data_IF_542758854514
#
_entry.id   IF_542758854514
#
_cell.length_a   1.000
_cell.length_b   1.000
_cell.length_c   1.000
_cell.angle_alpha   90.00
_cell.angle_beta   90.00
_cell.angle_gamma   90.00
#
_symmetry.space_group_name_H-M   'P 1'
#
loop_
_entity.id
_entity.type
_entity.pdbx_description
1 polymer ?
#
# COMPACT_ATOMS: atom_id res chain seq x y z
N UNK A 1 -67.96 4.97 18.29
CA UNK A 1 -67.70 6.48 18.47
C UNK A 1 -66.31 6.75 18.16
N UNK A 2 -66.07 7.56 17.28
CA UNK A 2 -64.81 8.05 16.59
C UNK A 2 -63.54 8.64 18.25
N UNK A 3 -62.49 7.92 18.59
CA UNK A 3 -61.31 9.54 17.94
C UNK A 3 -60.33 8.57 18.23
N UNK A 4 -59.11 9.28 17.64
CA UNK A 4 -57.92 9.17 16.95
C UNK A 4 -56.56 9.69 17.77
N UNK A 5 -55.60 9.11 17.43
CA UNK A 5 -54.26 9.64 17.89
C UNK A 5 -53.53 9.61 19.22
N UNK A 6 -51.94 9.41 18.77
CA UNK A 6 -51.24 9.83 19.73
C UNK A 6 -50.48 9.11 20.05
N UNK A 7 -48.85 8.49 19.40
CA UNK A 7 -47.55 8.05 19.60
C UNK A 7 -46.80 7.90 21.13
N UNK A 8 -46.47 6.92 21.61
CA UNK A 8 -45.75 6.59 22.42
C UNK A 8 -44.34 6.30 21.82
N UNK A 9 -43.50 7.21 22.32
CA UNK A 9 -41.61 6.90 21.91
C UNK A 9 -41.77 5.66 23.18
N UNK A 10 -41.26 4.61 22.64
CA UNK A 10 -40.32 3.67 23.08
C UNK A 10 -38.71 3.24 22.86
N UNK A 11 -37.97 4.37 24.06
CA UNK A 11 -36.90 3.54 24.08
C UNK A 11 -36.44 2.59 24.61
N UNK A 12 -35.93 1.79 23.15
CA UNK A 12 -35.68 0.50 24.09
C UNK A 12 -33.97 0.27 23.83
N UNK A 13 -33.45 0.52 25.34
CA UNK A 13 -32.27 -0.37 25.53
C UNK A 13 -32.62 -2.08 25.93
N UNK A 14 -31.98 -2.88 25.22
CA UNK A 14 -31.44 -4.20 25.27
C UNK A 14 -30.88 -4.46 24.27
N UNK A 15 -29.29 -4.48 24.85
CA UNK A 15 -28.24 -5.69 24.60
C UNK A 15 -28.51 -7.27 25.12
N UNK A 16 -28.91 -7.80 24.40
CA UNK A 16 -29.67 -9.43 24.25
C UNK A 16 -27.97 -9.73 23.76
N UNK A 17 -27.67 -10.66 23.96
CA UNK A 17 -26.86 -11.77 23.77
C UNK A 17 -27.51 -12.43 22.99
N UNK A 18 -28.01 -13.15 21.73
CA UNK A 18 -28.48 -14.11 21.79
C UNK A 18 -27.04 -14.73 20.47
N UNK A 19 -26.15 -14.96 20.78
CA UNK A 19 -24.73 -16.40 19.70
C UNK A 19 -26.04 -17.62 20.01
N UNK A 20 -26.43 -17.33 18.76
CA UNK A 20 -27.32 -18.91 18.34
C UNK A 20 -26.00 -19.79 17.48
N UNK A 21 -25.31 -20.64 18.30
CA UNK A 21 -24.54 -21.27 17.93
C UNK A 21 -24.80 -22.17 16.10
N UNK A 22 -24.14 -21.59 15.53
CA UNK A 22 -24.53 -22.55 14.18
C UNK A 22 -23.27 -23.45 13.97
N UNK A 23 -23.40 -24.46 14.26
CA UNK A 23 -22.63 -25.96 14.15
C UNK A 23 -22.85 -26.05 12.83
N UNK A 24 -21.86 -25.89 11.49
CA UNK A 24 -22.12 -25.97 10.55
C UNK A 24 -20.57 -27.24 10.20
N UNK A 25 -21.17 -28.14 10.09
CA UNK A 25 -20.31 -29.32 9.66
C UNK A 25 -18.93 -29.38 8.88
N UNK A 26 -18.35 -29.98 9.58
CA UNK A 26 -16.72 -29.95 8.88
C UNK A 26 -17.25 -31.22 7.51
N UNK A 27 -16.98 -30.70 6.24
CA UNK A 27 -16.23 -30.82 5.12
C UNK A 27 -16.81 -30.08 4.32
N UNK A 28 -16.20 -29.34 3.84
CA UNK A 28 -15.94 -27.68 2.45
C UNK A 28 -14.77 -28.43 1.83
N UNK A 29 -15.23 -28.79 0.60
CA UNK A 29 -14.37 -29.17 -0.32
C UNK A 29 -13.60 -27.85 -1.28
N UNK A 30 -11.90 -27.74 -0.94
CA UNK A 30 -11.37 -26.84 -1.69
C UNK A 30 -11.83 -25.28 -1.53
N UNK A 31 -12.04 -24.25 -0.34
CA UNK A 31 -12.63 -23.17 -0.33
C UNK A 31 -12.19 -22.04 -1.07
N UNK A 32 -10.64 -22.52 -1.52
CA UNK A 32 -9.75 -21.31 -2.52
C UNK A 32 -9.71 -22.24 -3.83
N UNK A 33 -10.25 -21.92 -5.30
CA UNK A 33 -10.03 -22.99 -6.07
C UNK A 33 -8.61 -22.15 -6.94
N UNK A 34 -7.95 -20.69 -6.69
CA UNK A 34 -7.23 -19.67 -7.29
C UNK A 34 -6.70 -19.09 -6.93
N UNK A 35 -5.61 -18.45 -7.58
CA UNK A 35 -4.82 -17.42 -6.96
C UNK A 35 -5.37 -16.27 -7.64
N UNK A 36 -6.54 -16.37 -8.38
CA UNK A 36 -6.55 -15.26 -8.80
C UNK A 36 -8.64 -15.16 -8.00
N UNK A 37 -9.00 -14.05 -7.94
CA UNK A 37 -9.98 -13.62 -6.94
C UNK A 37 -10.50 -12.18 -6.90
N UNK A 38 -12.26 -12.20 -7.36
CA UNK A 38 -12.43 -11.15 -7.17
C UNK A 38 -13.48 -10.05 -5.48
N UNK A 39 -13.01 -10.90 -5.05
CA UNK A 39 -12.89 -10.79 -3.16
C UNK A 39 -14.31 -10.19 -2.84
N UNK A 40 -15.37 -10.81 -3.27
CA UNK A 40 -16.74 -10.44 -3.70
C UNK A 40 -17.56 -11.03 -2.85
N UNK A 41 -17.17 -12.00 -1.44
CA UNK A 41 -17.78 -12.64 -0.25
C UNK A 41 -16.97 -12.30 0.79
N UNK A 42 -17.12 -11.72 1.93
CA UNK A 42 -15.94 -11.63 3.00
C UNK A 42 -16.04 -13.15 3.24
N UNK A 43 -15.03 -12.95 4.30
CA UNK A 43 -14.50 -14.61 5.10
C UNK A 43 -15.31 -14.44 5.95
N UNK A 44 -16.07 -15.53 6.39
CA UNK A 44 -16.32 -15.63 8.12
C UNK A 44 -15.26 -16.42 8.73
N UNK A 45 -14.68 -16.55 8.95
CA UNK A 45 -13.41 -17.40 9.48
C UNK A 45 -13.37 -16.63 10.97
N UNK A 46 -13.01 -16.80 12.27
CA UNK A 46 -12.68 -16.00 13.11
C UNK A 46 -11.27 -16.05 13.35
N UNK A 47 -10.25 -15.18 13.26
CA UNK A 47 -8.91 -15.17 13.49
C UNK A 47 -8.45 -14.76 14.83
N UNK A 48 -7.20 -14.73 15.33
CA UNK A 48 -6.94 -13.84 16.65
C UNK A 48 -6.11 -12.81 16.20
N UNK A 49 -6.21 -12.01 16.93
CA UNK A 49 -5.60 -10.53 16.81
C UNK A 49 -3.89 -10.36 16.74
N UNK A 50 -3.36 -11.38 16.65
CA UNK A 50 -2.14 -11.24 16.55
C UNK A 50 -2.08 -12.04 15.03
N UNK A 51 -2.97 -12.52 14.38
CA UNK A 51 -2.48 -13.31 12.69
C UNK A 51 -3.58 -11.97 12.38
N UNK A 52 -4.52 -11.10 12.74
CA UNK A 52 -5.22 -10.14 12.01
C UNK A 52 -3.50 -8.95 11.61
N UNK A 53 -3.06 -8.78 12.62
CA UNK A 53 -2.32 -7.94 12.25
C UNK A 53 -0.78 -8.67 11.54
N UNK A 54 -0.78 -9.26 11.75
CA UNK A 54 0.75 -10.33 10.28
C UNK A 54 -0.31 -10.01 9.32
N UNK A 55 -1.26 -10.51 9.01
CA UNK A 55 -1.99 -10.90 7.86
C UNK A 55 -1.91 -9.21 7.14
N UNK A 56 -2.23 -8.96 7.49
CA UNK A 56 -2.69 -6.71 7.51
C UNK A 56 -1.14 -6.37 6.53
N UNK A 57 -0.12 -6.76 8.07
CA UNK A 57 1.06 -6.00 7.80
C UNK A 57 2.20 -6.81 6.58
N UNK A 58 1.52 -7.96 6.28
CA UNK A 58 2.15 -8.87 5.17
C UNK A 58 1.63 -8.46 3.66
N UNK A 59 0.02 -8.20 3.79
CA UNK A 59 -0.44 -7.35 2.45
C UNK A 59 -0.36 -5.98 1.98
N UNK A 60 -0.02 -4.96 3.18
CA UNK A 60 0.33 -3.41 3.39
C UNK A 60 1.61 -3.56 2.49
N UNK A 61 2.80 -4.67 2.90
CA UNK A 61 3.97 -4.46 2.31
C UNK A 61 4.19 -5.14 0.94
N UNK A 62 3.17 -6.06 0.65
CA UNK A 62 3.16 -6.86 -1.01
C UNK A 62 2.36 -5.52 -1.54
N UNK A 63 1.57 -4.41 -0.95
CA UNK A 63 0.85 -3.53 -2.17
C UNK A 63 2.07 -2.26 -2.27
N UNK A 64 2.74 -2.19 -1.00
CA UNK A 64 3.91 -1.30 -1.36
C UNK A 64 5.38 -1.71 -2.10
N UNK A 65 5.00 -2.83 -2.14
CA UNK A 65 6.19 -3.36 -3.22
C UNK A 65 5.50 -3.28 -5.11
N UNK A 66 4.34 -3.21 -4.88
CA UNK A 66 3.82 -2.91 -6.13
C UNK A 66 3.70 -1.39 -6.69
N UNK A 67 3.50 -0.77 -5.75
CA UNK A 67 3.82 0.89 -5.53
C UNK A 67 5.38 1.43 -6.23
N UNK A 68 6.11 0.68 -5.54
CA UNK A 68 7.40 1.50 -5.73
C UNK A 68 8.05 0.57 -7.05
N UNK A 69 7.51 -0.95 -7.60
CA UNK A 69 7.87 -1.28 -8.37
C UNK A 69 7.05 -0.55 -9.75
N UNK A 70 5.63 -0.03 -9.68
CA UNK A 70 5.36 0.57 -10.96
C UNK A 70 5.63 1.90 -10.95
N UNK A 71 6.82 2.58 -10.17
CA UNK A 71 7.02 4.04 -9.96
C UNK A 71 8.39 3.69 -11.20
N UNK A 72 9.19 2.80 -10.65
CA UNK A 72 10.44 2.65 -11.87
C UNK A 72 10.36 1.87 -12.89
N UNK A 73 9.67 1.05 -12.94
CA UNK A 73 9.59 0.30 -14.37
C UNK A 73 8.50 0.88 -14.98
N UNK A 74 8.71 0.84 -16.42
CA UNK A 74 7.72 0.72 -17.32
C UNK A 74 6.61 -0.72 -17.17
N UNK A 75 5.12 -0.54 -16.88
CA UNK A 75 4.10 -1.43 -16.91
C UNK A 75 4.24 -2.45 -18.11
N UNK A 76 4.16 -3.64 -17.47
CA UNK A 76 4.67 -4.73 -18.79
C UNK A 76 5.85 -4.86 -19.52
N UNK A 77 6.75 -4.10 -19.04
CA UNK A 77 8.07 -4.37 -19.51
C UNK A 77 8.67 -5.83 -18.88
N UNK A 78 9.75 -6.51 -19.34
CA UNK A 78 10.68 -7.81 -19.02
C UNK A 78 11.27 -7.26 -17.68
N UNK A 79 11.71 -6.14 -17.34
CA UNK A 79 12.75 -5.46 -16.33
C UNK A 79 11.29 -5.66 -14.95
N UNK A 80 10.17 -4.69 -15.58
CA UNK A 80 9.14 -4.72 -14.35
C UNK A 80 8.63 -6.16 -13.99
N UNK A 81 8.56 -7.21 -15.18
CA UNK A 81 7.82 -8.84 -14.56
C UNK A 81 8.87 -9.29 -13.21
N UNK A 82 10.49 -9.37 -13.88
CA UNK A 82 11.60 -9.59 -13.17
C UNK A 82 11.24 -9.15 -11.88
N UNK A 83 11.74 -7.64 -11.85
CA UNK A 83 11.63 -6.85 -10.38
C UNK A 83 10.56 -7.25 -9.93
N UNK A 84 9.00 -7.29 -9.94
CA UNK A 84 7.87 -7.53 -9.48
C UNK A 84 7.81 -8.93 -8.77
N UNK A 85 8.38 -10.04 -9.53
CA UNK A 85 8.60 -11.29 -9.41
C UNK A 85 9.58 -11.64 -7.89
N UNK A 86 10.04 -11.03 -8.33
CA UNK A 86 11.72 -10.77 -6.96
C UNK A 86 11.37 -10.23 -5.98
N UNK A 87 10.72 -9.32 -6.08
CA UNK A 87 10.17 -8.15 -4.25
C UNK A 87 9.00 -9.16 -4.08
N UNK A 88 8.12 -9.34 -4.83
CA UNK A 88 6.67 -10.23 -4.45
C UNK A 88 7.00 -11.57 -3.74
N UNK A 89 8.17 -12.38 -4.43
CA UNK A 89 8.47 -13.50 -3.88
C UNK A 89 8.88 -13.68 -2.34
N UNK A 90 9.60 -12.63 -1.55
CA UNK A 90 9.62 -12.07 -0.43
C UNK A 90 8.90 -11.93 0.95
N UNK A 91 7.30 -11.52 -0.20
CA UNK A 91 6.62 -10.51 1.20
C UNK A 91 5.28 -11.66 0.77
N UNK A 92 5.03 -11.81 -0.72
CA UNK A 92 3.34 -12.68 -1.26
C UNK A 92 3.92 -14.17 -2.03
N UNK A 93 4.84 -14.95 -1.28
CA UNK A 93 5.17 -15.98 -2.74
C UNK A 93 3.60 -16.64 -3.17
N UNK A 94 2.81 -16.42 -3.24
CA UNK A 94 1.84 -16.69 -3.95
C UNK A 94 1.30 -15.92 -5.31
N UNK A 95 1.68 -14.80 -4.75
CA UNK A 95 1.40 -13.70 -6.15
C UNK A 95 2.51 -13.81 -6.98
N UNK A 96 3.90 -13.86 -6.58
CA UNK A 96 4.67 -14.75 -7.58
C UNK A 96 5.36 -15.40 -7.97
N UNK A 97 3.97 -16.83 -8.02
CA UNK A 97 3.72 -17.97 -8.44
C UNK A 97 5.18 -18.80 -7.58
N UNK A 98 5.87 -18.31 -6.40
CA UNK A 98 6.44 -19.13 -5.90
C UNK A 98 6.45 -20.02 -4.64
N UNK A 99 5.57 -19.76 -4.37
CA UNK A 99 4.58 -20.40 -3.09
C UNK A 99 4.49 -21.91 -3.12
N UNK A 100 5.21 -22.82 -2.29
CA UNK A 100 5.24 -24.34 -2.02
C UNK A 100 3.58 -24.87 -2.45
N UNK A 101 3.44 -26.31 -2.68
CA UNK A 101 2.35 -26.62 -2.92
C UNK A 101 1.47 -26.93 -1.43
N UNK A 102 2.33 -27.21 -0.26
CA UNK A 102 1.49 -27.38 0.82
C UNK A 102 0.84 -26.47 1.51
N UNK A 103 1.79 -24.78 0.94
CA UNK A 103 1.67 -23.90 1.43
C UNK A 103 0.45 -22.75 0.85
N UNK A 104 -0.22 -23.39 -0.72
CA UNK A 104 -0.90 -22.68 -1.51
C UNK A 104 -2.39 -22.27 -0.68
N UNK A 105 -2.81 -23.36 -0.15
CA UNK A 105 -4.11 -22.50 0.48
C UNK A 105 -3.95 -22.42 1.63
N UNK A 106 -3.15 -22.22 2.52
CA UNK A 106 -3.06 -20.92 3.58
C UNK A 106 -2.63 -19.52 2.93
N UNK A 107 -1.57 -19.59 1.77
CA UNK A 107 -1.67 -18.58 1.49
C UNK A 107 -3.06 -17.65 0.95
N UNK A 108 -3.85 -18.38 -0.29
CA UNK A 108 -4.94 -17.77 -0.59
C UNK A 108 -5.83 -17.11 0.41
N UNK A 109 -5.89 -18.19 2.05
CA UNK A 109 -6.57 -18.02 3.12
C UNK A 109 -6.23 -16.53 3.44
N UNK A 110 -5.07 -16.35 3.60
CA UNK A 110 -4.36 -14.92 4.08
C UNK A 110 -4.16 -14.37 2.73
N UNK A 111 -4.48 -14.04 2.00
CA UNK A 111 -4.87 -13.79 0.86
C UNK A 111 -6.09 -12.72 1.07
N UNK A 112 -7.33 -13.63 0.73
CA UNK A 112 -8.00 -13.19 0.57
C UNK A 112 -8.96 -12.30 2.39
N UNK A 113 -8.34 -13.06 3.50
CA UNK A 113 -8.77 -12.29 5.03
C UNK A 113 -7.81 -11.03 4.76
N UNK A 114 -6.32 -10.63 4.61
CA UNK A 114 -5.90 -9.28 4.04
C UNK A 114 -6.75 -8.42 3.23
N UNK A 115 -6.84 -8.97 2.32
CA UNK A 115 -7.72 -7.85 1.47
C UNK A 115 -9.07 -7.12 2.04
N UNK A 116 -9.73 -8.03 2.54
CA UNK A 116 -10.95 -7.74 3.84
C UNK A 116 -10.50 -6.84 4.60
N UNK A 117 -9.08 -7.23 5.75
CA UNK A 117 -8.85 -6.07 6.29
C UNK A 117 -8.28 -4.83 6.48
N UNK A 118 -7.95 -4.41 4.91
CA UNK A 118 -7.09 -3.66 4.13
C UNK A 118 -8.28 -2.28 4.03
N UNK A 119 -9.45 -3.51 3.44
CA UNK A 119 -10.77 -2.77 2.90
C UNK A 119 -11.34 -1.65 4.32
N UNK A 120 -11.12 -2.45 5.54
CA UNK A 120 -11.17 -1.83 6.38
C UNK A 120 -10.79 -0.50 7.02
N UNK A 121 -9.31 -0.82 7.03
CA UNK A 121 -8.03 0.09 7.31
C UNK A 121 -8.30 1.22 6.99
N UNK A 122 -8.48 1.20 5.21
CA UNK A 122 -8.14 2.40 3.70
C UNK A 122 -9.32 3.14 3.55
N UNK A 123 -10.92 2.54 4.24
CA UNK A 123 -11.52 3.35 3.68
C UNK A 123 -12.21 4.19 4.92
N UNK A 124 -11.76 4.93 5.25
CA UNK A 124 -11.83 5.97 6.07
C UNK A 124 -11.40 7.21 5.49
N UNK A 125 -10.70 7.51 4.15
CA UNK A 125 -9.99 8.74 3.57
C UNK A 125 -10.39 8.49 1.81
N UNK A 126 -10.74 9.32 1.49
CA UNK A 126 -10.73 9.18 -0.29
C UNK A 126 -9.19 8.87 -0.42
N UNK A 127 -8.41 9.39 0.01
CA UNK A 127 -6.88 9.23 -0.59
C UNK A 127 -6.88 7.59 -0.28
N UNK A 128 -6.78 7.59 0.81
CA UNK A 128 -6.49 5.96 1.31
C UNK A 128 -7.57 4.58 0.42
N UNK A 129 -8.57 4.86 0.50
CA UNK A 129 -9.23 4.75 -0.98
C UNK A 129 -8.83 4.68 -2.21
N UNK A 130 -8.07 5.44 -2.80
CA UNK A 130 -7.88 5.33 -4.10
C UNK A 130 -6.42 5.08 -4.15
N UNK A 131 -6.20 4.89 -3.03
CA UNK A 131 -4.33 4.54 -3.08
C UNK A 131 -4.53 2.51 -2.77
N UNK A 132 -5.63 2.18 -2.07
CA UNK A 132 -5.77 0.59 -1.83
C UNK A 132 -6.53 0.44 -3.45
N UNK A 133 -7.25 0.46 -4.01
CA UNK A 133 -7.92 0.15 -4.82
C UNK A 133 -7.13 0.23 -6.03
N UNK A 134 -5.74 1.29 -6.10
CA UNK A 134 -5.19 1.15 -7.57
C UNK A 134 -3.93 0.01 -7.35
N UNK A 135 -3.29 0.28 -5.88
CA UNK A 135 -2.26 -1.07 -5.90
C UNK A 135 -3.08 -2.22 -5.78
N UNK A 136 -4.22 -2.86 -5.54
CA UNK A 136 -5.17 -4.15 -5.45
C UNK A 136 -5.48 -4.22 -6.78
N UNK A 137 -6.07 -2.94 -7.52
CA UNK A 137 -6.03 -3.62 -9.60
C UNK A 137 -4.79 -4.06 -9.79
N UNK A 138 -3.83 -3.14 -9.44
CA UNK A 138 -2.57 -3.76 -10.29
C UNK A 138 -1.87 -4.97 -9.44
N UNK A 139 -2.01 -5.25 -8.42
CA UNK A 139 -1.63 -6.41 -8.03
C UNK A 139 -2.18 -7.81 -9.15
N UNK A 140 -4.01 -7.53 -8.66
CA UNK A 140 -4.47 -8.13 -9.85
C UNK A 140 -4.01 -8.37 -11.33
N UNK A 141 -3.76 -7.49 -11.72
CA UNK A 141 -3.12 -7.22 -13.10
C UNK A 141 -2.13 -7.89 -13.26
N UNK A 142 -1.27 -7.76 -12.38
CA UNK A 142 0.16 -8.70 -12.43
C UNK A 142 -0.15 -10.31 -12.55
N UNK A 143 -0.81 -10.62 -11.01
CA UNK A 143 -1.17 -12.40 -11.18
C UNK A 143 -2.08 -12.45 -12.55
N UNK A 144 -2.74 -11.78 -13.36
CA UNK A 144 -3.81 -12.22 -14.16
C UNK A 144 -2.45 -12.78 -15.36
N UNK A 145 -1.43 -11.57 -15.80
CA UNK A 145 -0.37 -11.35 -16.84
C UNK A 145 0.40 -12.92 -16.33
N UNK A 146 0.97 -13.34 -14.83
CA UNK A 146 1.21 -14.57 -14.87
C UNK A 146 0.21 -15.79 -14.51
N UNK A 147 -0.81 -15.85 -14.75
CA UNK A 147 -1.47 -16.91 -14.71
C UNK A 147 -1.55 -17.88 -16.32
N UNK A 148 -1.66 -18.65 -16.21
CA UNK A 148 -2.16 -19.40 -17.61
C UNK A 148 -3.37 -19.83 -18.14
N UNK A 149 -3.94 -19.45 -19.26
CA UNK A 149 -4.85 -19.58 -19.86
C UNK A 149 -5.95 -20.38 -19.43
N UNK A 150 -5.87 -21.60 -19.14
CA UNK A 150 -6.88 -22.40 -18.82
C UNK A 150 -7.44 -21.98 -17.36
N UNK A 151 -6.18 -21.50 -16.62
CA UNK A 151 -7.05 -21.11 -15.09
C UNK A 151 -7.44 -19.70 -15.20
N UNK A 152 -7.33 -19.00 -16.31
CA UNK A 152 -8.24 -17.58 -16.33
C UNK A 152 -9.49 -17.88 -16.86
N UNK A 153 -9.44 -18.76 -18.10
CA UNK A 153 -10.64 -19.38 -18.54
C UNK A 153 -11.77 -20.24 -17.73
N UNK A 154 -11.69 -20.90 -16.41
CA UNK A 154 -12.25 -20.96 -15.51
C UNK A 154 -12.34 -20.31 -13.96
N UNK A 155 -11.51 -19.55 -13.90
CA UNK A 155 -12.13 -17.92 -13.26
C UNK A 155 -13.15 -17.18 -14.07
N UNK A 156 -12.85 -17.16 -14.91
CA UNK A 156 -13.90 -16.19 -16.11
C UNK A 156 -15.31 -16.88 -15.13
N UNK A 157 -15.26 -18.20 -15.46
CA UNK A 157 -16.81 -19.00 -15.86
C UNK A 157 -17.46 -19.03 -14.31
N UNK A 158 -16.34 -19.22 -13.18
CA UNK A 158 -16.52 -19.00 -12.07
C UNK A 158 -16.76 -17.88 -11.25
N UNK A 159 -16.38 -16.79 -11.99
CA UNK A 159 -16.99 -15.31 -11.65
C UNK A 159 -18.49 -14.70 -12.19
N UNK A 160 -19.10 -15.60 -13.13
CA UNK A 160 -20.16 -15.45 -13.83
C UNK A 160 -19.82 -14.38 -15.24
N UNK A 161 -18.33 -14.14 -15.27
CA UNK A 161 -18.15 -13.36 -16.63
C UNK A 161 -18.49 -13.94 -17.97
N UNK A 162 -19.58 -13.59 -19.08
CA UNK A 162 -20.30 -14.28 -19.68
C UNK A 162 -19.24 -14.07 -20.94
N UNK A 163 -18.26 -15.03 -21.48
CA UNK A 163 -17.49 -14.74 -22.63
C UNK A 163 -17.89 -15.50 -23.56
N UNK A 164 -18.38 -15.36 -24.15
CA UNK A 164 -18.65 -15.81 -25.70
C UNK A 164 -17.56 -15.84 -26.39
N UNK A 165 -16.88 -17.19 -26.90
CA UNK A 165 -15.70 -17.09 -27.67
C UNK A 165 -16.52 -16.54 -28.92
N UNK A 166 -15.78 -16.31 -30.13
CA UNK A 166 -15.96 -15.65 -30.98
C UNK A 166 -15.92 -17.17 -32.09
N UNK A 167 -17.04 -17.91 -32.95
CA UNK A 167 -16.81 -18.87 -33.61
C UNK A 167 -16.30 -18.25 -34.88
N UNK A 168 -15.55 -19.51 -35.11
CA UNK A 168 -14.51 -19.40 -36.45
C UNK A 168 -15.04 -18.44 -37.57
N UNK A 169 -16.22 -19.32 -38.01
CA UNK A 169 -17.07 -18.64 -38.96
C UNK A 169 -17.55 -17.06 -39.18
N UNK A 170 -17.79 -16.65 -37.76
CA UNK A 170 -17.59 -14.71 -37.23
C UNK A 170 -16.66 -14.38 -37.61
N UNK A 171 -15.77 -14.90 -36.87
CA UNK A 171 -13.97 -14.38 -36.99
C UNK A 171 -13.12 -14.26 -37.99
N UNK A 172 -13.93 -14.86 -39.38
CA UNK A 172 -13.52 -15.03 -40.51
C UNK A 172 -14.28 -13.79 -41.45
N UNK A 173 -15.17 -13.90 -41.54
CA UNK A 173 -15.90 -12.79 -41.98
C UNK A 173 -16.05 -11.33 -41.42
N UNK A 174 -15.41 -11.20 -40.13
CA UNK A 174 -14.91 -9.96 -39.37
C UNK A 174 -13.35 -10.04 -39.55
N UNK A 175 -12.63 -10.72 -40.30
CA UNK A 175 -11.55 -10.61 -39.84
C UNK A 175 -10.68 -9.22 -39.89
N UNK A 176 -10.77 -8.26 -41.51
CA UNK A 176 -10.30 -7.18 -41.95
C UNK A 176 -10.57 -5.95 -40.47
N UNK A 177 -11.89 -6.19 -40.36
CA UNK A 177 -12.49 -5.11 -39.13
C UNK A 177 -11.65 -5.01 -37.70
N UNK A 178 -11.95 -6.76 -37.48
CA UNK A 178 -10.94 -7.02 -36.15
C UNK A 178 -9.62 -6.98 -35.91
N UNK A 179 -8.36 -6.28 -37.09
CA UNK A 179 -7.64 -6.08 -37.45
C UNK A 179 -7.26 -4.87 -37.54
N UNK A 180 -7.95 -4.32 -38.14
CA UNK A 180 -8.26 -2.93 -38.15
C UNK A 180 -8.19 -2.77 -36.91
N UNK A 181 -9.51 -2.74 -35.92
CA UNK A 181 -9.50 -2.20 -34.44
C UNK A 181 -8.61 -2.68 -33.43
N UNK A 182 -8.02 -3.46 -34.06
CA UNK A 182 -6.82 -3.82 -32.80
C UNK A 182 -5.55 -3.17 -33.18
N UNK A 183 -5.59 -2.67 -34.38
CA UNK A 183 -4.33 -2.53 -34.83
C UNK A 183 -2.96 -3.03 -35.09
N UNK A 184 -3.47 -4.09 -35.53
CA UNK A 184 -2.86 -6.08 -35.72
C UNK A 184 -2.70 -6.25 -37.16
N UNK A 185 -2.01 -6.61 -37.49
CA UNK A 185 -2.07 -7.36 -39.34
C UNK A 185 -3.24 -8.23 -39.47
N UNK A 186 -3.79 -8.63 -40.07
CA UNK A 186 -4.65 -9.67 -40.48
C UNK A 186 -4.30 -11.30 -40.25
N UNK A 187 -2.82 -11.50 -40.38
CA UNK A 187 -2.38 -12.80 -39.86
C UNK A 187 -2.59 -12.98 -38.08
N UNK A 188 -1.75 -11.74 -37.68
CA UNK A 188 -2.43 -11.86 -36.21
C UNK A 188 -4.20 -12.07 -35.88
N UNK A 189 -4.56 -11.29 -35.95
CA UNK A 189 -5.94 -11.37 -36.02
C UNK A 189 -6.59 -12.60 -36.37
N UNK A 190 -5.84 -13.20 -37.26
CA UNK A 190 -6.48 -14.89 -37.46
C UNK A 190 -5.61 -15.81 -36.30
N UNK A 191 -4.63 -15.32 -35.74
CA UNK A 191 -4.17 -15.95 -34.72
C UNK A 191 -4.58 -15.96 -33.16
N UNK A 192 -5.38 -14.71 -33.12
CA UNK A 192 -5.88 -14.51 -31.63
C UNK A 192 -7.57 -14.60 -31.89
N UNK A 193 -7.54 -15.21 -30.18
CA UNK A 193 -8.74 -15.52 -29.60
C UNK A 193 -9.84 -14.29 -29.28
N UNK A 194 -10.53 -14.05 -29.82
CA UNK A 194 -11.89 -12.93 -29.71
C UNK A 194 -12.43 -13.86 -28.97
N UNK A 195 -13.16 -12.66 -28.22
CA UNK A 195 -14.51 -12.89 -27.01
C UNK A 195 -15.30 -11.72 -27.76
N UNK A 196 -16.48 -12.12 -27.26
CA UNK A 196 -17.97 -11.14 -27.61
C UNK A 196 -18.33 -10.98 -26.20
N UNK A 197 -18.42 -10.05 -25.60
CA UNK A 197 -18.96 -9.00 -24.67
C UNK A 197 -19.56 -7.93 -25.12
N UNK A 198 -20.85 -7.58 -23.97
CA UNK A 198 -21.37 -6.61 -24.34
C UNK A 198 -20.62 -5.05 -24.18
N UNK A 199 -20.85 -4.30 -25.40
CA UNK A 199 -19.66 -3.10 -25.03
C UNK A 199 -19.84 -2.32 -24.02
N UNK A 200 -20.90 -1.83 -23.20
CA UNK A 200 -20.83 -1.26 -21.59
C UNK A 200 -19.84 -2.07 -20.63
N UNK A 201 -19.70 -3.18 -21.39
CA UNK A 201 -18.38 -3.96 -20.40
C UNK A 201 -16.96 -3.64 -20.04
N UNK A 202 -17.00 -2.69 -22.05
CA UNK A 202 -15.47 -2.72 -22.33
C UNK A 202 -15.22 -1.39 -22.88
N UNK A 203 -16.17 -0.03 -22.30
CA UNK A 203 -15.58 0.99 -22.24
C UNK A 203 -14.40 1.69 -22.03
N UNK A 204 -13.37 1.26 -21.24
CA UNK A 204 -12.15 1.68 -21.41
C UNK A 204 -11.61 0.97 -23.13
N UNK A 205 -11.83 0.20 -23.13
CA UNK A 205 -11.23 -0.49 -24.90
C UNK A 205 -11.74 0.43 -25.42
N UNK A 206 -13.37 0.50 -26.07
CA UNK A 206 -14.50 1.55 -26.83
C UNK A 206 -13.74 2.85 -26.80
N UNK A 207 -13.65 3.44 -25.44
CA UNK A 207 -13.27 4.67 -26.03
C UNK A 207 -12.48 5.34 -26.59
N UNK A 208 -10.91 3.98 -26.11
CA UNK A 208 -9.63 4.07 -27.27
C UNK A 208 -9.75 3.48 -28.47
N UNK A 209 -10.69 3.11 -28.98
CA UNK A 209 -11.19 2.51 -30.23
C UNK A 209 -10.17 1.29 -30.39
N UNK A 210 -9.96 0.66 -29.52
CA UNK A 210 -8.71 -0.71 -29.46
C UNK A 210 -9.56 -2.06 -29.80
N UNK A 211 -11.29 -1.50 -29.59
CA UNK A 211 -11.82 -3.42 -29.94
C UNK A 211 -13.03 -2.73 -31.04
N UNK A 212 -13.46 -3.90 -31.45
CA UNK A 212 -14.40 -3.60 -33.29
C UNK A 212 -15.83 -4.00 -31.85
N UNK A 213 -16.55 -3.11 -32.46
CA UNK A 213 -17.62 -2.78 -31.78
C UNK A 213 -19.07 -2.98 -32.80
N UNK A 214 -20.04 -3.90 -32.76
CA UNK A 214 -21.19 -4.04 -33.49
C UNK A 214 -22.31 -4.83 -32.85
N UNK A 215 -23.31 -4.44 -33.67
CA UNK A 215 -24.57 -4.53 -32.92
C UNK A 215 -24.84 -4.41 -31.66
N UNK A 216 -24.33 -4.08 -30.63
CA UNK A 216 -23.85 -3.76 -29.18
C UNK A 216 -22.85 -4.74 -28.71
N UNK A 217 -22.05 -5.84 -29.69
CA UNK A 217 -21.22 -5.99 -29.14
C UNK A 217 -19.66 -5.41 -29.43
N UNK A 218 -18.60 -5.65 -28.33
CA UNK A 218 -17.61 -5.61 -28.29
C UNK A 218 -16.65 -6.95 -28.48
N UNK A 219 -15.72 -6.84 -29.46
CA UNK A 219 -14.88 -8.10 -29.96
C UNK A 219 -13.31 -7.63 -29.22
N UNK A 220 -12.99 -8.36 -28.03
CA UNK A 220 -11.76 -8.37 -27.28
C UNK A 220 -11.01 -9.42 -27.14
N UNK A 221 -10.02 -9.40 -27.53
CA UNK A 221 -8.89 -10.08 -27.81
C UNK A 221 -8.41 -10.53 -26.39
N UNK A 222 -8.13 -11.89 -25.86
CA UNK A 222 -7.83 -12.67 -25.11
C UNK A 222 -6.86 -11.70 -23.67
N UNK A 223 -6.23 -11.08 -24.19
CA UNK A 223 -4.85 -10.43 -23.72
C UNK A 223 -5.82 -9.01 -23.11
N UNK A 224 -6.56 -8.71 -23.84
CA UNK A 224 -7.29 -7.36 -23.51
C UNK A 224 -8.59 -7.57 -22.55
N UNK A 225 -8.81 -8.93 -21.94
CA UNK A 225 -10.23 -9.21 -21.14
C UNK A 225 -9.25 -8.88 -19.74
N UNK A 226 -7.57 -8.82 -19.48
CA UNK A 226 -7.30 -8.40 -17.91
C UNK A 226 -8.12 -6.78 -17.84
N UNK A 227 -8.75 -6.13 -19.17
CA UNK A 227 -8.75 -4.32 -18.94
C UNK A 227 -10.45 -4.34 -17.95
N UNK A 228 -11.18 -5.54 -18.63
CA UNK A 228 -12.57 -5.44 -18.87
C UNK A 228 -12.67 -6.04 -17.04
N UNK A 229 -11.81 -7.14 -16.35
CA UNK A 229 -12.11 -7.79 -15.00
C UNK A 229 -11.47 -6.93 -14.06
N UNK A 230 -10.08 -5.65 -14.88
CA UNK A 230 -9.85 -4.81 -13.84
C UNK A 230 -10.42 -3.47 -13.35
N UNK A 231 -11.30 -3.61 -14.57
CA UNK A 231 -12.32 -2.46 -14.07
C UNK A 231 -13.51 -2.95 -13.14
N UNK A 232 -14.16 -4.22 -13.36
CA UNK A 232 -15.48 -4.80 -12.53
C UNK A 232 -14.68 -4.72 -11.20
N UNK A 233 -13.60 -4.96 -10.68
CA UNK A 233 -12.22 -5.37 -9.34
C UNK A 233 -12.65 -4.36 -9.12
N UNK A 234 -12.18 -3.11 -9.83
CA UNK A 234 -12.24 -1.34 -9.09
C UNK A 234 -13.69 -0.95 -8.68
N UNK A 235 -14.72 -1.48 -9.52
CA UNK A 235 -15.80 -0.94 -9.46
C UNK A 235 -16.55 -1.12 -7.80
N UNK A 236 -16.40 -2.57 -8.14
CA UNK A 236 -17.06 -3.95 -6.78
C UNK A 236 -16.26 -3.34 -5.35
N UNK A 237 -14.89 -3.29 -5.47
CA UNK A 237 -14.01 -2.55 -4.69
C UNK A 237 -14.36 -1.19 -3.85
N UNK A 238 -14.74 -0.26 -4.87
CA UNK A 238 -15.23 1.00 -4.66
C UNK A 238 -16.07 1.37 -4.01
N UNK A 239 -17.31 0.24 -4.36
CA UNK A 239 -18.92 0.16 -3.58
C UNK A 239 -18.99 -0.95 -2.67
N UNK A 240 -17.90 -1.46 -2.17
CA UNK A 240 -17.55 -2.23 -1.14
C UNK A 240 -17.25 -1.45 0.26
N UNK A 241 -16.19 -0.96 -0.22
CA UNK A 241 -15.20 0.52 0.95
C UNK A 241 -16.22 1.55 0.94
N UNK A 242 -16.64 2.04 0.30
CA UNK A 242 -17.98 3.14 0.52
C UNK A 242 -18.81 2.36 1.42
N UNK A 243 -19.33 1.00 1.16
CA UNK A 243 -20.40 0.77 2.28
C UNK A 243 -19.83 -0.03 3.62
N UNK A 244 -18.52 -0.48 3.64
CA UNK A 244 -17.66 -0.68 4.62
C UNK A 244 -17.59 0.93 5.15
N UNK A 245 -17.48 1.83 4.96
CA UNK A 245 -17.37 3.24 5.21
C UNK A 245 -18.50 3.37 6.36
N UNK A 246 -19.59 3.47 5.80
CA UNK A 246 -20.85 3.44 6.31
C UNK A 246 -21.30 2.91 7.55
N UNK A 247 -20.80 1.83 7.67
CA UNK A 247 -20.91 0.94 8.66
C UNK A 247 -19.61 0.58 9.77
N UNK A 248 -18.72 1.54 9.29
CA UNK A 248 -17.63 1.26 10.07
C UNK A 248 -17.67 2.23 11.79
N UNK A 249 -18.37 3.47 11.77
CA UNK A 249 -18.99 3.38 13.27
C UNK A 249 -19.78 2.04 14.09
N UNK A 250 -19.94 1.56 13.67
CA UNK A 250 -20.07 0.17 14.40
C UNK A 250 -19.33 -0.60 15.23
N UNK A 251 -18.03 -0.70 14.02
CA UNK A 251 -16.86 -1.22 14.13
C UNK A 251 -15.82 -0.31 15.31
N UNK A 252 -16.14 0.73 15.53
CA UNK A 252 -15.68 1.92 16.67
C UNK A 252 -15.67 1.70 17.62
N UNK A 253 -17.02 0.87 17.65
CA UNK A 253 -17.40 0.96 19.16
C UNK A 253 -16.42 -0.29 19.86
N UNK A 254 -16.05 -0.92 19.16
CA UNK A 254 -14.69 -1.84 19.82
C UNK A 254 -13.32 -1.70 19.95
N UNK A 255 -12.92 -1.02 20.82
CA UNK A 255 -11.74 -0.17 21.48
C UNK A 255 -10.40 -0.59 20.62
N UNK A 256 -10.13 -1.81 20.75
CA UNK A 256 -9.02 -2.95 19.97
C UNK A 256 -8.69 -2.67 18.76
N UNK A 257 -9.56 -2.35 17.82
CA UNK A 257 -9.83 -2.70 16.56
C UNK A 257 -8.79 -1.01 16.29
N UNK A 258 -9.60 0.25 16.33
CA UNK A 258 -9.31 0.87 15.78
C UNK A 258 -7.55 1.69 15.90
N UNK A 259 -6.97 1.76 17.02
CA UNK A 259 -5.46 1.84 17.01
C UNK A 259 -4.85 0.88 16.18
N UNK A 260 -5.25 0.05 15.34
CA UNK A 260 -4.59 -1.06 14.83
C UNK A 260 -4.75 -0.40 13.42
N UNK A 261 -5.93 -0.61 12.99
CA UNK A 261 -6.48 -0.07 12.08
C UNK A 261 -5.45 1.15 11.28
N UNK A 262 -5.48 2.30 12.46
CA UNK A 262 -4.96 3.36 11.83
C UNK A 262 -3.56 3.53 12.25
N UNK A 263 -3.19 2.34 12.60
CA UNK A 263 -1.17 2.15 12.31
C UNK A 263 -0.97 1.64 11.30
N UNK A 264 -1.68 0.45 10.54
CA UNK A 264 -1.63 0.53 9.38
C UNK A 264 -1.66 1.46 8.10
N UNK A 265 -2.54 2.53 8.02
CA UNK A 265 -2.42 3.98 7.25
C UNK A 265 -1.41 4.63 7.97
N UNK A 266 -0.89 4.83 9.07
CA UNK A 266 0.18 5.89 9.55
C UNK A 266 1.23 5.22 9.01
N UNK A 267 1.60 3.74 9.12
CA UNK A 267 2.81 2.82 8.57
C UNK A 267 3.00 2.87 7.22
N UNK A 268 1.73 2.86 6.17
CA UNK A 268 1.71 2.50 5.17
C UNK A 268 2.53 3.42 4.22
N UNK A 269 2.43 4.91 4.86
CA UNK A 269 4.27 5.87 4.28
C UNK A 269 5.19 5.77 5.12
N UNK A 270 5.56 4.91 6.23
CA UNK A 270 6.75 4.77 6.82
C UNK A 270 7.47 3.68 6.12
N UNK A 271 8.43 3.88 5.31
CA UNK A 271 9.11 2.63 4.69
C UNK A 271 10.26 1.95 5.87
N UNK A 272 11.08 1.12 5.97
CA UNK A 272 11.86 0.66 7.20
C UNK A 272 12.44 1.55 7.52
N UNK A 273 11.94 1.74 8.82
CA UNK A 273 13.07 3.21 9.60
C UNK A 273 14.03 1.96 10.17
N UNK A 274 15.61 3.40 9.69
CA UNK A 274 16.89 2.81 9.58
C UNK A 274 16.71 3.42 11.31
N UNK A 275 17.23 1.96 12.14
CA UNK A 275 17.40 2.32 13.91
C UNK A 275 18.58 2.78 14.11
N UNK A 276 19.83 2.95 13.10
CA UNK A 276 21.06 3.61 13.21
C UNK A 276 22.22 2.74 13.93
N UNK A 277 21.44 1.28 14.51
CA UNK A 277 21.89 0.27 15.13
C UNK A 277 23.36 -0.54 14.42
N UNK A 278 23.59 -0.41 13.59
CA UNK A 278 24.47 -1.60 11.82
C UNK A 278 25.85 -0.54 11.83
N UNK A 279 25.78 0.68 12.53
CA UNK A 279 26.93 1.67 12.27
C UNK A 279 28.54 0.94 12.49
N UNK A 280 29.59 -0.01 12.06
CA UNK A 280 30.90 0.12 12.39
C UNK A 280 31.75 1.32 12.28
N UNK A 281 31.33 2.47 11.91
CA UNK A 281 32.16 3.53 11.33
C UNK A 281 31.98 4.66 12.20
N UNK A 282 32.91 5.13 13.13
CA UNK A 282 33.42 6.14 13.35
C UNK A 282 33.09 7.85 13.21
N UNK A 283 31.95 8.23 12.50
CA UNK A 283 31.69 10.12 11.86
C UNK A 283 32.17 10.92 13.21
N UNK A 284 33.05 11.83 12.86
CA UNK A 284 33.35 12.88 13.35
C UNK A 284 32.97 14.34 12.55
N UNK A 285 33.26 15.22 13.57
CA UNK A 285 32.78 16.60 13.30
C UNK A 285 32.74 17.23 11.53
N UNK A 286 34.26 16.78 11.45
CA UNK A 286 35.57 17.35 10.77
C UNK A 286 34.69 16.56 9.01
N UNK A 287 33.85 15.40 9.25
CA UNK A 287 33.73 14.86 8.04
C UNK A 287 32.27 15.30 7.55
N UNK A 288 31.60 16.01 8.60
CA UNK A 288 29.80 16.75 8.61
C UNK A 288 29.70 17.15 7.00
N UNK A 289 30.40 18.85 6.56
CA UNK A 289 31.17 19.29 5.22
C UNK A 289 30.49 18.06 4.56
N UNK A 290 31.49 17.15 3.73
CA UNK A 290 31.68 16.44 2.74
C UNK A 290 30.83 15.09 2.91
N UNK A 291 30.05 14.62 4.22
CA UNK A 291 28.86 13.71 3.94
C UNK A 291 27.58 14.82 3.80
N UNK A 292 27.96 15.85 3.70
CA UNK A 292 26.23 16.94 3.53
C UNK A 292 26.62 16.77 2.07
N UNK A 293 27.83 16.87 1.10
CA UNK A 293 28.16 17.32 -0.16
C UNK A 293 27.65 16.05 -0.77
N UNK A 294 28.12 15.01 -0.39
CA UNK A 294 27.96 13.51 -1.28
C UNK A 294 27.01 12.81 -0.97
N UNK A 295 26.07 12.77 0.50
CA UNK A 295 25.40 11.84 1.23
C UNK A 295 24.01 12.15 1.98
N UNK A 296 24.31 13.57 2.16
CA UNK A 296 23.29 13.94 3.06
C UNK A 296 21.68 14.29 2.20
N UNK A 297 20.69 13.78 2.03
CA UNK A 297 19.10 13.84 1.61
C UNK A 297 19.10 15.48 2.04
N UNK A 298 18.32 15.95 0.57
CA UNK A 298 17.84 17.60 0.46
C UNK A 298 17.44 18.32 1.94
N UNK A 299 16.72 17.48 2.71
CA UNK A 299 16.05 18.19 4.05
C UNK A 299 17.26 18.20 4.89
N UNK A 300 18.47 17.58 5.09
CA UNK A 300 19.42 17.43 5.90
C UNK A 300 20.24 18.74 5.65
N UNK A 301 20.34 18.18 4.09
CA UNK A 301 21.56 19.52 3.41
C UNK A 301 21.26 20.61 3.67
N UNK A 302 19.79 21.19 3.40
CA UNK A 302 19.58 22.62 3.58
C UNK A 302 19.74 22.62 5.01
N UNK A 303 19.32 22.41 6.01
CA UNK A 303 19.77 22.50 7.13
C UNK A 303 20.99 22.55 7.38
N UNK A 304 22.06 21.85 6.72
CA UNK A 304 23.14 21.79 7.53
C UNK A 304 23.93 23.38 6.46
N UNK A 305 23.20 23.77 5.29
CA UNK A 305 23.53 24.86 4.82
C UNK A 305 22.94 26.08 5.47
N UNK A 306 22.11 26.15 6.40
CA UNK A 306 21.40 26.93 7.13
C UNK A 306 22.45 27.33 8.55
N UNK A 307 22.77 26.28 8.73
CA UNK A 307 23.56 26.21 10.54
C UNK A 307 24.70 27.02 9.61
N UNK A 308 25.56 26.59 8.54
CA UNK A 308 26.78 26.98 8.41
C UNK A 308 26.78 28.58 7.70
N UNK A 309 25.54 28.68 7.00
CA UNK A 309 25.75 30.57 6.56
C UNK A 309 25.04 31.56 8.37
N UNK A 310 23.86 30.73 8.74
CA UNK A 310 23.50 31.79 9.76
C UNK A 310 23.83 31.52 10.96
N UNK A 311 25.36 30.81 11.95
CA UNK A 311 25.74 30.45 12.35
C UNK A 311 24.99 29.97 13.59
N UNK A 312 23.54 29.42 13.40
CA UNK A 312 22.67 29.12 14.45
C UNK A 312 21.49 28.44 13.35
N UNK A 313 20.67 27.93 14.80
CA UNK A 313 19.55 26.87 14.28
C UNK A 313 18.19 27.26 14.99
N UNK A 314 16.94 27.22 14.25
CA UNK A 314 15.68 27.51 15.15
C UNK A 314 15.22 26.08 15.65
N UNK A 315 14.16 26.26 17.10
CA UNK A 315 14.04 24.82 17.69
C UNK A 315 13.82 23.69 17.19
N UNK A 316 13.05 23.68 16.36
CA UNK A 316 12.37 22.49 15.27
C UNK A 316 13.25 21.95 14.62
N UNK A 317 14.57 22.67 13.96
CA UNK A 317 15.52 22.40 13.07
C UNK A 317 16.95 21.82 13.97
N UNK A 318 16.86 22.19 15.29
CA UNK A 318 18.15 21.84 16.22
C UNK A 318 17.49 20.30 16.46
N UNK A 319 16.44 20.31 16.84
CA UNK A 319 15.94 18.66 16.92
C UNK A 319 16.17 17.66 15.77
N UNK A 320 15.76 18.16 15.02
CA UNK A 320 15.41 17.22 13.56
C UNK A 320 17.33 16.77 12.66
N UNK A 321 17.87 17.47 12.94
CA UNK A 321 19.26 17.61 12.55
C UNK A 321 20.17 17.23 13.52
N UNK A 322 19.90 17.47 14.89
CA UNK A 322 20.64 16.69 15.87
C UNK A 322 20.65 15.42 15.96
N UNK A 323 18.94 14.76 15.99
CA UNK A 323 19.07 13.47 15.83
C UNK A 323 18.64 12.86 14.92
N UNK A 324 19.57 13.86 13.59
CA UNK A 324 19.70 12.44 12.54
C UNK A 324 21.26 12.79 12.59
N UNK A 325 22.19 13.60 12.87
CA UNK A 325 23.40 13.53 13.49
C UNK A 325 23.52 12.46 14.57
N UNK A 326 23.24 11.84 15.29
CA UNK A 326 22.71 11.48 16.07
C UNK A 326 22.67 9.77 15.52
N UNK A 327 21.79 9.53 14.41
CA UNK A 327 21.25 8.36 13.44
C UNK A 327 22.40 8.48 12.97
N UNK A 328 23.47 8.99 12.04
CA UNK A 328 24.14 8.39 11.44
C UNK A 328 25.73 7.95 11.98
N UNK A 329 25.62 8.18 13.42
CA UNK A 329 26.79 7.94 14.30
C UNK A 329 27.64 8.66 15.12
N UNK A 330 27.47 10.04 15.18
CA UNK A 330 28.07 11.14 15.72
C UNK A 330 27.37 11.10 17.21
N UNK A 331 29.04 10.84 17.56
CA UNK A 331 29.15 10.89 19.05
C UNK A 331 28.82 11.98 19.91
N UNK A 332 28.12 12.13 20.98
CA UNK A 332 27.65 13.19 21.81
C UNK A 332 28.99 14.53 21.99
N UNK A 333 29.81 13.86 22.16
CA UNK A 333 31.46 14.76 22.19
C UNK A 333 31.35 15.51 20.91
N UNK A 334 31.57 15.04 19.66
CA UNK A 334 31.69 15.58 18.88
C UNK A 334 30.62 16.21 18.56
N UNK A 335 29.01 15.91 18.54
CA UNK A 335 28.07 16.55 18.39
C UNK A 335 28.03 18.11 19.11
N UNK A 336 28.43 17.87 20.48
CA UNK A 336 28.38 18.89 21.26
C UNK A 336 29.61 20.20 21.05
N UNK A 337 30.94 19.43 20.21
CA UNK A 337 31.91 20.41 19.58
C UNK A 337 31.65 20.94 18.43
N UNK A 338 31.26 20.42 17.68
CA UNK A 338 30.51 20.60 16.43
C UNK A 338 29.43 21.94 16.23
N UNK A 339 28.38 22.37 17.50
CA UNK A 339 27.39 22.88 17.86
C UNK A 339 27.88 24.39 18.16
N UNK A 340 29.10 23.66 19.19
CA UNK A 340 30.00 24.83 19.83
C UNK A 340 30.66 25.59 18.67
N UNK A 341 31.59 25.42 18.01
CA UNK A 341 31.92 25.77 17.10
C UNK A 341 31.40 26.98 16.16
N UNK A 342 30.02 26.17 15.54
CA UNK A 342 29.69 27.04 14.95
C UNK A 342 28.64 27.85 15.66
N UNK A 343 27.44 27.62 16.93
CA UNK A 343 27.08 28.70 17.65
C UNK A 343 28.04 30.12 18.12
N UNK A 344 28.96 29.11 18.05
CA UNK A 344 29.88 30.70 19.11
C UNK A 344 30.11 31.87 17.80
N UNK A 345 30.45 31.44 16.19
CA UNK A 345 30.74 32.42 15.54
C UNK A 345 29.39 33.39 15.43
N UNK A 346 28.47 33.39 16.20
CA UNK A 346 27.42 34.27 15.97
C UNK A 346 27.21 35.54 16.98
N UNK A 347 27.99 34.85 18.28
CA UNK A 347 28.43 35.82 19.26
C UNK A 347 29.03 36.79 19.32
N UNK A 348 28.92 37.63 18.90
CA UNK A 348 30.25 39.08 19.09
C UNK A 348 30.75 39.31 20.53
N UNK A 349 30.97 38.43 20.91
CA UNK A 349 31.95 38.76 22.61
C UNK A 349 33.05 37.99 22.25
N UNK A 350 33.67 38.39 23.55
CA UNK A 350 35.21 36.94 23.52
C UNK A 350 34.45 35.91 23.49
N UNK A 351 35.85 34.75 23.29
CA UNK A 351 35.61 33.79 23.00
C UNK A 351 35.05 32.78 24.43
N UNK A 352 35.86 33.36 25.72
CA UNK A 352 35.07 32.62 26.64
C UNK A 352 33.63 32.93 27.16
N UNK A 353 33.47 33.85 26.91
CA UNK A 353 31.67 34.45 27.07
C UNK A 353 31.15 33.60 26.14
N UNK A 354 31.14 33.51 24.80
CA UNK A 354 30.73 32.68 23.65
C UNK A 354 30.55 31.16 24.22
N UNK A 355 31.72 30.38 24.80
CA UNK A 355 31.53 29.02 24.69
C UNK A 355 30.35 29.40 26.36
N UNK A 356 30.81 29.92 27.49
CA UNK A 356 29.70 30.42 28.18
C UNK A 356 28.15 29.95 28.23
N UNK A 357 27.59 31.27 27.07
CA UNK A 357 26.14 31.79 26.46
C UNK A 357 25.99 30.03 25.95
N UNK A 358 26.92 29.79 24.98
CA UNK A 358 26.58 28.38 24.22
C UNK A 358 25.95 26.76 25.38
N UNK A 359 27.08 27.02 26.34
CA UNK A 359 26.51 25.58 27.44
C UNK A 359 25.48 25.90 28.06
N UNK A 360 25.45 27.38 28.41
CA UNK A 360 24.39 27.73 29.24
C UNK A 360 22.38 27.47 28.36
N UNK A 361 22.83 27.64 26.97
CA UNK A 361 21.26 27.73 26.11
C UNK A 361 21.34 26.54 25.13
N UNK A 362 22.36 25.84 24.99
CA UNK A 362 22.12 24.72 23.89
C UNK A 362 22.61 23.00 24.69
N UNK A 363 23.45 22.96 25.62
CA UNK A 363 24.57 21.73 26.29
C UNK A 363 23.38 20.87 26.29
N UNK A 364 22.20 21.45 27.35
CA UNK A 364 21.00 20.56 27.84
C UNK A 364 20.15 20.10 26.49
N UNK A 365 19.84 20.68 25.51
CA UNK A 365 19.11 19.92 25.03
C UNK A 365 20.04 19.11 24.30
N UNK A 366 21.41 19.14 23.72
CA UNK A 366 22.02 18.40 22.73
C UNK A 366 21.96 17.03 23.82
N UNK A 367 22.57 16.98 25.23
CA UNK A 367 22.76 15.93 25.85
C UNK A 367 21.19 15.27 26.38
N UNK A 368 20.18 15.80 26.24
CA UNK A 368 18.85 15.22 26.10
C UNK A 368 18.12 14.59 24.85
N UNK A 369 18.88 14.79 23.54
CA UNK A 369 18.22 14.30 22.42
C UNK A 369 19.45 12.82 22.57
N UNK A 370 20.77 12.68 23.33
CA UNK A 370 21.62 11.63 23.01
C UNK A 370 21.20 11.22 24.75
N UNK A 371 19.90 11.43 25.65
CA UNK A 371 19.59 10.70 26.67
C UNK A 371 20.11 10.59 27.93
N UNK A 372 21.17 11.30 27.92
CA UNK A 372 21.52 11.79 29.08
C UNK A 372 21.20 12.51 30.21
N UNK A 373 20.45 13.13 29.76
CA UNK A 373 19.36 14.00 30.82
C UNK A 373 18.24 13.68 30.52
N UNK A 374 17.19 14.04 31.60
CA UNK A 374 15.46 13.87 31.37
C UNK A 374 15.57 12.87 32.21
N UNK A 375 14.66 11.91 30.99
CA UNK A 375 13.50 10.44 31.71
C UNK A 375 14.54 9.28 30.89
N UNK A 376 15.98 9.58 30.05
CA UNK A 376 16.78 8.86 29.80
C UNK A 376 16.67 7.90 28.21
N UNK A 377 15.34 8.67 28.20
CA UNK A 377 14.88 7.71 26.82
C UNK A 377 15.54 8.26 25.64
N UNK A 378 15.73 7.12 24.61
CA UNK A 378 16.37 6.73 23.57
C UNK A 378 15.61 7.55 22.21
N UNK A 379 16.06 8.96 21.95
CA UNK A 379 15.24 9.54 20.68
C UNK A 379 15.47 8.83 19.49
N UNK A 380 14.51 8.62 18.63
CA UNK A 380 14.68 7.61 17.20
C UNK A 380 14.71 9.15 16.47
N UNK A 381 15.67 9.55 15.21
CA UNK A 381 15.29 10.36 14.25
C UNK A 381 13.99 10.15 13.52
N UNK A 382 13.75 11.48 13.00
CA UNK A 382 12.56 12.04 12.52
C UNK A 382 12.50 10.97 10.94
N UNK A 383 11.21 10.36 10.91
CA UNK A 383 10.92 9.79 9.54
C UNK A 383 10.80 10.73 8.56
N UNK A 384 10.90 10.18 7.14
CA UNK A 384 10.24 11.36 6.39
C UNK A 384 8.83 11.72 5.95
N UNK A 385 8.25 10.91 6.70
CA UNK A 385 6.96 11.29 6.92
C UNK A 385 6.16 12.12 8.16
N UNK A 386 6.59 12.95 8.97
CA UNK A 386 7.00 13.65 9.70
C UNK A 386 7.16 15.54 9.13
#
# INVERSE_FOLDING_TARGET
MQFDSGSSRIIRHGIRSNATRVKISNSEPNKYSSNLQMYAVPPAEEISIEEFDEIAIERVKALKVVEDIKERFTWGSNDFMVAMTRELAKVMPIAAGTCLPADVQEARRRDLIGHFILRLAFCRTPENTKWLVTQEVDLFRFRFMNTVRPKIVKFLEENNINLNSVDKTEKEKLLTELAAACGTSIEQAMETDFYKVDFTSALELVRRRRVLVRYGYAYVPFEDLIVIVSAMLRANMTAAMARAYKHLAIVEEEPRLLPRLARLTNNAYSGKQYLGKESEGKITRQMIDQLCATSFPPCMRQIHHRLRADHHLRHGARRQYGLFLKAIGLSLDEAMMFMREEFTKKIDSDKICAIFQFEKQYAYNIRHMYGKEGRRMDYPAFPCST
#
